data_IF_689912090605
#
_entry.id   IF_689912090605
#
_cell.length_a   1.000
_cell.length_b   1.000
_cell.length_c   1.000
_cell.angle_alpha   90.00
_cell.angle_beta   90.00
_cell.angle_gamma   90.00
#
_symmetry.space_group_name_H-M   'P 1'
#
loop_
_entity.id
_entity.type
_entity.pdbx_description
1 polymer ?
#
# COMPACT_ATOMS: atom_id res chain seq x y z
N UNK A 1 2.03 -11.56 -13.98
CA UNK A 1 1.22 -11.60 -12.62
C UNK A 1 2.57 -12.51 -12.12
N UNK A 2 3.04 -13.49 -11.62
CA UNK A 2 4.81 -13.89 -11.27
C UNK A 2 5.82 -13.25 -11.36
N UNK A 3 5.72 -13.07 -12.70
CA UNK A 3 7.10 -11.73 -13.33
C UNK A 3 7.09 -10.56 -12.83
N UNK A 4 5.59 -9.77 -12.57
CA UNK A 4 5.88 -8.38 -12.43
C UNK A 4 6.08 -8.46 -10.43
N UNK A 5 6.04 -9.80 -10.01
CA UNK A 5 5.63 -9.45 -8.56
C UNK A 5 7.34 -9.66 -8.63
N UNK A 6 8.06 -10.99 -8.93
CA UNK A 6 9.38 -11.25 -8.85
C UNK A 6 10.05 -10.22 -9.21
N UNK A 7 9.67 -9.13 -9.79
CA UNK A 7 10.48 -7.80 -10.68
C UNK A 7 10.69 -6.35 -9.26
N UNK A 8 9.20 -6.74 -9.42
CA UNK A 8 8.92 -5.54 -8.43
C UNK A 8 9.25 -5.50 -7.01
N UNK A 9 8.95 -7.01 -5.95
CA UNK A 9 8.93 -6.97 -4.83
C UNK A 9 10.76 -6.84 -4.14
N UNK A 10 11.36 -7.62 -4.92
CA UNK A 10 12.14 -7.78 -3.74
C UNK A 10 13.72 -6.70 -3.70
N UNK A 11 13.51 -5.36 -4.11
CA UNK A 11 14.36 -4.36 -4.53
C UNK A 11 14.04 -3.48 -3.62
N UNK A 12 12.83 -3.32 -2.40
CA UNK A 12 12.57 -2.39 -1.96
C UNK A 12 13.20 -2.67 -0.32
N UNK A 13 13.16 -1.23 0.33
CA UNK A 13 14.04 -1.09 2.08
C UNK A 13 12.86 -1.91 2.90
N UNK A 14 11.62 -2.27 2.58
CA UNK A 14 10.57 -2.89 3.30
C UNK A 14 10.11 -2.16 4.80
N UNK A 15 10.30 -1.43 4.56
CA UNK A 15 10.30 -0.21 5.92
C UNK A 15 8.26 -0.54 5.88
N UNK A 16 7.47 0.00 5.27
CA UNK A 16 5.82 -0.40 5.36
C UNK A 16 5.81 -1.74 6.05
N UNK A 17 5.89 -2.75 5.32
CA UNK A 17 5.79 -3.87 5.84
C UNK A 17 6.70 -4.31 7.79
N UNK A 18 7.76 -3.27 8.07
CA UNK A 18 8.60 -3.50 9.56
C UNK A 18 7.89 -2.71 10.28
N UNK A 19 6.87 -1.55 9.72
CA UNK A 19 6.55 -0.68 10.79
C UNK A 19 4.72 -1.29 11.33
N UNK A 20 4.52 -2.34 10.26
CA UNK A 20 3.13 -3.08 10.95
C UNK A 20 3.90 -4.20 12.01
N UNK A 21 5.18 -4.86 11.90
CA UNK A 21 5.40 -5.16 13.29
C UNK A 21 5.76 -4.40 14.58
N UNK A 22 6.47 -3.56 14.31
CA UNK A 22 6.86 -2.46 15.34
C UNK A 22 5.38 -1.69 16.06
N UNK A 23 4.47 -1.67 15.09
CA UNK A 23 3.07 -1.23 15.73
C UNK A 23 2.71 -2.13 16.49
N UNK A 24 2.94 -3.54 16.00
CA UNK A 24 2.06 -4.41 17.07
C UNK A 24 2.81 -4.80 17.97
N UNK A 25 4.16 -4.88 17.96
CA UNK A 25 5.09 -5.19 19.25
C UNK A 25 4.95 -4.02 20.41
N UNK A 26 4.94 -2.86 19.28
CA UNK A 26 4.66 -1.77 20.89
C UNK A 26 3.20 -1.66 21.52
N UNK A 27 2.12 -2.13 20.70
CA UNK A 27 0.98 -1.87 20.85
C UNK A 27 0.21 -3.28 22.07
N UNK A 28 1.06 -4.78 21.54
CA UNK A 28 0.62 -5.89 22.25
C UNK A 28 1.74 -5.80 23.45
N UNK A 29 2.01 -4.71 24.48
CA UNK A 29 2.44 -5.03 25.89
C UNK A 29 3.64 -6.00 26.14
N UNK A 30 4.05 -6.74 25.07
CA UNK A 30 5.24 -7.99 25.51
C UNK A 30 5.24 -8.86 26.24
N UNK A 31 4.29 -9.15 26.56
CA UNK A 31 3.38 -10.33 27.64
C UNK A 31 3.64 -12.01 27.17
N UNK A 32 4.76 -12.66 26.50
CA UNK A 32 4.72 -13.82 25.98
C UNK A 32 5.34 -15.42 26.92
N UNK A 33 4.41 -16.21 27.00
CA UNK A 33 5.20 -17.29 27.81
C UNK A 33 4.64 -18.73 27.16
N UNK A 34 3.50 -19.00 26.86
CA UNK A 34 3.45 -20.92 25.37
C UNK A 34 2.08 -20.51 24.81
N UNK A 35 1.00 -20.24 24.80
CA UNK A 35 0.00 -19.53 23.98
C UNK A 35 0.70 -18.59 23.00
N UNK A 36 1.85 -17.83 23.46
CA UNK A 36 2.01 -16.93 22.68
C UNK A 36 2.90 -17.31 21.48
N UNK A 37 3.75 -18.44 21.21
CA UNK A 37 4.73 -18.73 20.55
C UNK A 37 3.86 -19.42 19.22
N UNK A 38 2.67 -20.15 19.33
CA UNK A 38 1.95 -20.24 18.32
C UNK A 38 1.21 -19.05 18.01
N UNK A 39 0.38 -18.69 18.52
CA UNK A 39 -0.15 -17.17 18.38
C UNK A 39 0.97 -16.08 17.52
N UNK A 40 2.51 -16.29 17.81
CA UNK A 40 3.53 -15.19 17.40
C UNK A 40 3.52 -15.99 15.77
N UNK A 41 3.74 -17.27 15.74
CA UNK A 41 3.70 -18.08 14.52
C UNK A 41 2.67 -17.65 13.78
N UNK A 42 1.50 -17.91 14.24
CA UNK A 42 0.08 -16.84 13.60
C UNK A 42 0.46 -15.50 13.52
N UNK A 43 0.42 -14.62 14.16
CA UNK A 43 0.98 -13.51 13.98
C UNK A 43 2.50 -13.16 13.12
N UNK A 44 3.41 -13.86 12.68
CA UNK A 44 4.18 -13.86 11.97
C UNK A 44 3.57 -13.94 10.48
N UNK A 45 2.83 -15.21 10.67
CA UNK A 45 2.15 -15.54 8.91
C UNK A 45 1.28 -14.40 8.58
N UNK A 46 0.50 -13.88 9.87
CA UNK A 46 -0.61 -12.64 9.53
C UNK A 46 0.33 -11.32 9.32
N UNK A 47 1.69 -11.47 9.99
CA UNK A 47 2.51 -10.15 9.69
C UNK A 47 3.10 -10.17 8.31
N UNK A 48 3.36 -11.42 7.73
CA UNK A 48 4.53 -11.91 6.89
C UNK A 48 2.88 -11.45 6.17
N UNK A 49 2.17 -11.78 5.83
CA UNK A 49 0.66 -11.73 5.16
C UNK A 49 0.80 -10.63 5.00
N UNK A 50 0.39 -9.17 5.99
CA UNK A 50 0.22 -8.27 5.62
C UNK A 50 1.51 -7.37 5.00
N UNK A 51 2.40 -8.05 5.53
CA UNK A 51 3.60 -6.99 4.73
C UNK A 51 3.47 -7.43 3.26
N UNK A 52 3.18 -8.66 2.95
CA UNK A 52 3.25 -8.73 1.36
C UNK A 52 2.14 -8.45 1.00
N UNK A 53 0.67 -8.03 1.70
CA UNK A 53 -0.06 -7.10 1.00
C UNK A 53 0.42 -5.97 0.78
N UNK A 54 0.76 -5.33 2.16
CA UNK A 54 0.88 -3.51 1.99
C UNK A 54 1.91 -3.76 0.62
N UNK A 55 2.50 -4.65 0.70
CA UNK A 55 3.74 -4.79 -0.48
C UNK A 55 3.57 -4.76 -1.87
N UNK A 56 2.21 -5.59 -2.30
CA UNK A 56 1.75 -5.61 -3.05
C UNK A 56 0.76 -4.61 -3.86
N UNK A 57 0.15 -4.00 -2.68
CA UNK A 57 -0.55 -2.95 -2.88
C UNK A 57 0.45 -1.20 -3.49
N UNK A 58 1.66 -1.33 -2.66
CA UNK A 58 2.86 -0.71 -2.83
C UNK A 58 3.07 -0.83 -4.24
N UNK A 59 3.62 -1.78 -4.39
CA UNK A 59 3.75 -2.17 -6.03
C UNK A 59 2.87 -2.12 -7.19
N UNK A 60 1.44 -2.38 -7.27
CA UNK A 60 0.73 -1.89 -7.94
C UNK A 60 0.85 -0.50 -8.05
N UNK A 61 0.72 0.66 -7.03
CA UNK A 61 1.13 1.74 -6.93
C UNK A 61 2.15 2.50 -7.74
N UNK A 62 3.80 1.82 -7.61
CA UNK A 62 4.65 2.21 -7.80
C UNK A 62 4.21 1.97 -9.62
N UNK A 63 3.72 0.96 -9.73
CA UNK A 63 3.79 0.31 -11.68
C UNK A 63 2.33 1.75 -12.39
N UNK A 64 2.10 1.76 -11.69
CA UNK A 64 0.58 3.07 -12.48
C UNK A 64 1.39 4.57 -12.60
N UNK A 65 2.32 4.48 -11.33
CA UNK A 65 3.24 6.17 -10.95
C UNK A 65 4.00 5.87 -12.39
N UNK A 66 5.21 5.09 -11.94
CA UNK A 66 5.99 4.76 -13.38
C UNK A 66 5.28 5.15 -15.06
N UNK A 67 4.11 4.35 -15.14
CA UNK A 67 3.72 4.85 -16.22
C UNK A 67 3.00 6.39 -16.95
N UNK A 68 2.24 6.70 -15.17
CA UNK A 68 1.70 8.23 -15.28
C UNK A 68 2.60 9.31 -15.75
N UNK A 69 3.94 9.01 -14.70
CA UNK A 69 4.95 10.13 -14.92
C UNK A 69 6.18 9.54 -16.33
N UNK A 70 5.71 8.87 -16.95
CA UNK A 70 6.89 8.74 -17.91
C UNK A 70 8.44 7.86 -17.34
N UNK A 71 8.46 7.39 -16.23
CA UNK A 71 9.54 7.54 -15.71
C UNK A 71 10.58 6.15 -16.28
N UNK A 72 11.73 6.35 -16.52
CA UNK A 72 12.35 5.50 -16.44
C UNK A 72 13.47 4.78 -16.00
N UNK A 73 13.49 4.59 -14.91
CA UNK A 73 13.85 3.85 -13.61
C UNK A 73 13.22 3.93 -12.81
N UNK A 74 13.42 2.45 -11.57
CA UNK A 74 12.89 2.29 -10.53
C UNK A 74 13.85 1.31 -9.87
N UNK A 75 14.33 1.84 -8.40
CA UNK A 75 15.40 0.79 -7.76
C UNK A 75 16.55 0.91 -8.56
N UNK A 76 17.36 1.13 -9.17
CA UNK A 76 18.27 0.87 -10.18
C UNK A 76 17.88 -0.22 -11.42
N UNK A 77 16.87 -0.02 -11.65
CA UNK A 77 16.56 -1.17 -12.82
C UNK A 77 15.32 -0.88 -13.12
N UNK A 78 15.14 -0.82 -15.28
CA UNK A 78 14.09 -0.08 -16.01
C UNK A 78 12.75 -0.42 -15.21
N UNK A 79 12.03 0.94 -15.52
CA UNK A 79 10.47 0.47 -14.94
C UNK A 79 9.78 -0.69 -15.72
N UNK A 80 8.87 -1.05 -15.06
CA UNK A 80 8.20 -2.64 -15.46
C UNK A 80 7.65 -1.96 -16.54
N UNK A 81 7.24 -1.30 -16.93
CA UNK A 81 5.88 -1.18 -18.37
C UNK A 81 7.24 -0.94 -19.32
N UNK A 82 8.27 -0.34 -19.17
CA UNK A 82 9.42 -0.23 -20.11
C UNK A 82 9.72 -1.39 -20.63
N UNK A 83 9.88 -2.35 -19.53
CA UNK A 83 10.55 -3.93 -20.00
C UNK A 83 9.16 -4.42 -20.92
N UNK A 84 7.72 -4.08 -20.31
CA UNK A 84 6.84 -4.56 -21.64
C UNK A 84 6.96 -4.19 -22.49
N UNK A 85 6.80 -2.87 -22.73
CA UNK A 85 6.70 -1.78 -23.60
C UNK A 85 6.93 -2.75 -25.16
N UNK A 86 7.47 -2.94 -25.36
CA UNK A 86 8.32 -3.44 -26.85
C UNK A 86 7.67 -5.00 -27.00
N UNK A 87 7.27 -5.89 -26.11
CA UNK A 87 7.20 -7.29 -26.79
C UNK A 87 5.12 -7.23 -26.61
N UNK A 88 4.86 -6.67 -25.42
CA UNK A 88 3.33 -6.81 -24.98
C UNK A 88 2.61 -5.27 -24.51
N UNK A 89 3.30 -3.90 -25.38
CA UNK A 89 2.86 -2.57 -25.03
C UNK A 89 2.58 -2.41 -23.71
N UNK A 90 1.55 -1.91 -23.63
CA UNK A 90 0.61 -1.16 -21.98
C UNK A 90 0.36 -2.55 -21.15
N UNK A 91 0.34 -3.18 -20.90
CA UNK A 91 0.03 -4.88 -20.36
C UNK A 91 0.45 -4.35 -18.95
N UNK A 92 1.44 -3.49 -18.74
CA UNK A 92 1.71 -2.92 -17.40
C UNK A 92 0.53 -2.53 -16.69
N UNK A 93 -0.15 -1.64 -17.23
CA UNK A 93 -1.45 -1.23 -16.58
C UNK A 93 -2.23 -2.41 -15.76
N UNK A 94 -2.15 -3.38 -16.64
CA UNK A 94 -3.27 -4.84 -16.35
C UNK A 94 -2.70 -5.69 -15.09
N UNK A 95 -1.12 -5.57 -15.25
CA UNK A 95 -0.12 -6.46 -14.00
C UNK A 95 -0.92 -5.33 -12.98
N UNK A 96 -0.69 -4.16 -12.57
CA UNK A 96 -0.60 -3.37 -11.76
C UNK A 96 -2.21 -3.43 -11.19
N UNK A 97 -3.43 -3.54 -11.84
CA UNK A 97 -4.56 -3.79 -11.38
C UNK A 97 -4.87 -5.13 -11.31
N UNK A 98 -3.88 -5.94 -11.46
CA UNK A 98 -4.19 -7.61 -11.13
C UNK A 98 -3.51 -7.48 -9.66
N UNK A 99 -2.13 -6.64 -9.58
CA UNK A 99 -1.85 -6.87 -8.19
C UNK A 99 -2.88 -6.82 -7.11
N UNK A 100 -3.24 -5.04 -7.26
CA UNK A 100 -4.39 -4.33 -6.55
C UNK A 100 -5.26 -5.27 -6.02
N UNK A 101 -5.96 -6.12 -7.55
CA UNK A 101 -7.23 -7.09 -7.03
C UNK A 101 -6.91 -8.27 -5.89
N UNK A 102 -5.59 -8.29 -6.47
CA UNK A 102 -5.19 -9.72 -6.18
C UNK A 102 -4.62 -9.67 -4.66
N UNK A 103 -4.48 -8.63 -4.15
CA UNK A 103 -4.47 -8.19 -2.61
C UNK A 103 -5.48 -8.29 -1.97
N UNK A 104 -6.29 -7.59 -2.30
CA UNK A 104 -8.00 -7.92 -1.93
C UNK A 104 -8.64 -9.59 -1.66
N UNK A 105 -8.05 -10.38 -3.08
CA UNK A 105 -8.52 -11.25 -2.90
C UNK A 105 -7.70 -12.17 -1.51
N UNK A 106 -6.41 -12.39 -1.86
CA UNK A 106 -5.29 -12.68 -0.74
C UNK A 106 -5.67 -12.22 0.67
N UNK A 107 -6.11 -11.12 0.70
CA UNK A 107 -6.56 -10.71 2.26
C UNK A 107 -8.15 -11.23 2.62
N UNK A 108 -8.73 -11.39 1.84
CA UNK A 108 -10.21 -12.22 1.82
C UNK A 108 -10.41 -13.76 2.79
N UNK A 109 -8.96 -14.17 1.53
CA UNK A 109 -9.09 -15.44 1.23
C UNK A 109 -8.19 -16.12 2.69
N UNK A 110 -7.40 -15.56 3.64
CA UNK A 110 -6.61 -15.64 4.85
C UNK A 110 -7.67 -15.26 6.01
N UNK A 111 -8.57 -14.12 5.99
CA UNK A 111 -9.07 -14.13 6.92
C UNK A 111 -10.23 -14.42 7.24
N UNK A 112 -11.05 -14.98 6.51
CA UNK A 112 -12.32 -15.13 6.38
C UNK A 112 -12.17 -16.74 6.87
N UNK A 113 -11.71 -17.99 6.80
CA UNK A 113 -11.73 -19.04 7.14
C UNK A 113 -12.38 -19.17 8.73
N UNK A 114 -11.80 -18.41 9.20
CA UNK A 114 -12.05 -17.88 10.85
C UNK A 114 -13.20 -17.01 11.26
N UNK A 115 -14.11 -17.45 11.97
CA UNK A 115 -15.15 -16.63 12.62
C UNK A 115 -14.37 -15.14 12.57
N UNK A 116 -13.25 -15.64 14.23
CA UNK A 116 -12.56 -14.65 15.04
C UNK A 116 -12.41 -13.76 13.93
N UNK A 117 -12.01 -13.73 12.68
CA UNK A 117 -11.25 -12.70 12.12
C UNK A 117 -12.19 -12.03 10.90
N UNK A 118 -13.02 -11.69 11.45
CA UNK A 118 -14.35 -11.15 10.38
C UNK A 118 -14.36 -9.75 10.77
N UNK A 119 -14.49 -9.43 11.68
CA UNK A 119 -14.31 -8.45 12.31
C UNK A 119 -13.26 -7.38 11.63
N UNK A 120 -11.73 -8.31 12.02
CA UNK A 120 -10.64 -7.95 11.95
C UNK A 120 -10.47 -7.55 10.07
N UNK A 121 -10.76 -8.35 9.43
CA UNK A 121 -11.05 -8.22 7.96
C UNK A 121 -11.51 -6.92 7.61
N UNK A 122 -13.17 -6.84 7.68
CA UNK A 122 -13.78 -5.79 7.72
C UNK A 122 -12.84 -4.63 8.37
N UNK A 123 -12.96 -4.11 9.07
CA UNK A 123 -11.64 -3.01 9.35
C UNK A 123 -10.24 -3.14 8.47
N UNK A 124 -9.76 -4.46 8.45
CA UNK A 124 -8.47 -3.82 7.62
C UNK A 124 -8.92 -3.78 5.81
N UNK A 125 -10.11 -4.27 5.45
CA UNK A 125 -10.51 -3.79 4.04
C UNK A 125 -10.95 -2.38 3.88
N UNK A 126 -11.43 -1.84 5.09
CA UNK A 126 -12.11 -0.39 5.28
C UNK A 126 -11.25 0.53 5.00
N UNK A 127 -10.34 0.50 6.21
CA UNK A 127 -8.25 1.06 5.84
C UNK A 127 -7.47 0.98 4.65
N UNK A 128 -7.56 -0.06 3.93
CA UNK A 128 -6.74 -0.23 2.91
C UNK A 128 -7.69 0.50 1.33
N UNK A 129 -8.82 0.34 1.21
CA UNK A 129 -9.60 1.10 0.65
C UNK A 129 -9.37 2.71 0.67
N UNK A 130 -9.55 3.11 2.06
CA UNK A 130 -9.49 4.49 2.31
C UNK A 130 -8.22 5.23 2.01
N UNK A 131 -7.07 4.44 2.43
CA UNK A 131 -6.09 4.22 1.85
C UNK A 131 -5.62 4.49 0.43
N UNK A 132 -6.35 3.74 -0.74
CA UNK A 132 -6.31 3.44 -2.01
C UNK A 132 -7.22 4.41 -2.68
N UNK A 133 -8.12 5.05 -1.82
CA UNK A 133 -9.28 6.02 -2.52
C UNK A 133 -8.21 7.13 -2.72
N UNK A 134 -7.88 7.50 -0.61
CA UNK A 134 -7.00 8.85 -0.61
C UNK A 134 -5.47 9.04 -1.49
N UNK A 135 -4.60 8.19 -1.66
CA UNK A 135 -3.79 7.79 -3.13
C UNK A 135 -3.95 8.22 -4.14
N UNK A 136 -5.55 7.73 -4.88
CA UNK A 136 -5.70 8.18 -5.82
C UNK A 136 -6.01 9.48 -6.18
N UNK A 137 -6.40 10.31 -5.13
CA UNK A 137 -6.80 12.04 -4.87
C UNK A 137 -5.34 12.46 -5.17
N UNK A 138 -4.74 11.97 -4.23
CA UNK A 138 -3.44 12.23 -4.03
C UNK A 138 -2.88 12.66 -5.44
N UNK A 139 -2.71 11.29 -6.12
CA UNK A 139 -2.20 11.00 -7.99
C UNK A 139 -2.82 12.03 -8.85
N UNK A 140 -4.12 12.32 -8.51
CA UNK A 140 -5.01 13.34 -9.22
C UNK A 140 -4.25 14.64 -8.82
N UNK A 141 -4.15 14.81 -7.87
CA UNK A 141 -3.48 16.46 -7.48
C UNK A 141 -2.41 17.03 -7.68
N UNK A 142 -1.39 15.47 -8.01
CA UNK A 142 0.28 15.58 -7.98
C UNK A 142 -0.15 15.81 -9.96
N UNK A 143 -0.93 15.32 -10.94
CA UNK A 143 -1.07 15.21 -12.17
C UNK A 143 -1.48 16.95 -12.65
N UNK A 144 -2.58 17.36 -11.60
CA UNK A 144 -2.90 18.45 -12.56
C UNK A 144 -1.90 19.22 -11.50
N UNK A 145 -1.21 19.21 -10.66
CA UNK A 145 -0.21 20.36 -9.92
C UNK A 145 0.68 20.24 -11.35
N UNK A 146 1.10 19.39 -11.43
CA UNK A 146 1.98 19.57 -13.04
C UNK A 146 1.72 19.85 -14.52
N UNK A 147 0.35 20.15 -14.69
CA UNK A 147 0.04 20.54 -16.20
C UNK A 147 -0.35 22.46 -15.60
N UNK A 148 -0.91 22.62 -14.74
CA UNK A 148 -0.79 24.08 -14.55
C UNK A 148 0.51 25.03 -14.22
N UNK A 149 1.88 24.07 -14.60
CA UNK A 149 3.46 25.01 -14.59
C UNK A 149 3.40 25.42 -15.87
N UNK A 150 2.38 24.73 -17.11
CA UNK A 150 2.85 25.00 -17.99
C UNK A 150 1.56 26.81 -18.27
N UNK A 151 2.15 27.31 -19.07
CA UNK A 151 1.46 28.40 -19.26
C UNK A 151 -0.08 28.88 -20.07
N UNK A 152 -0.99 28.90 -19.57
CA UNK A 152 -2.34 28.72 -20.14
C UNK A 152 -3.04 27.64 -20.02
N UNK A 153 -2.93 26.83 -18.60
CA UNK A 153 -3.77 26.03 -18.02
C UNK A 153 -4.40 26.07 -16.83
N UNK A 154 -5.14 26.26 -16.75
CA UNK A 154 -5.98 27.10 -14.91
C UNK A 154 -6.36 25.86 -14.18
N UNK A 155 -5.86 26.13 -12.38
CA UNK A 155 -5.75 25.17 -11.87
C UNK A 155 -7.52 24.72 -11.86
N UNK A 156 -7.74 23.63 -11.22
CA UNK A 156 -9.38 23.82 -10.81
C UNK A 156 -10.04 23.99 -9.57
N UNK A 157 -8.53 24.35 -8.98
CA UNK A 157 -8.32 24.08 -7.25
C UNK A 157 -7.45 25.73 -6.52
N UNK A 158 -8.23 26.45 -6.35
CA UNK A 158 -7.83 27.81 -5.38
C UNK A 158 -6.85 27.20 -4.10
N UNK A 159 -5.92 26.30 -4.10
CA UNK A 159 -5.43 26.25 -3.58
C UNK A 159 -4.26 27.61 -3.68
N UNK A 160 -4.03 28.68 -2.77
CA UNK A 160 -3.17 30.18 -2.69
C UNK A 160 -1.72 30.03 -2.44
N UNK A 161 -1.18 28.50 -2.08
CA UNK A 161 0.38 28.69 -2.10
C UNK A 161 0.53 27.69 -2.77
N UNK A 162 1.95 27.49 -3.29
CA UNK A 162 2.80 26.20 -3.84
C UNK A 162 3.11 25.12 -2.90
N UNK A 163 3.36 25.99 -1.08
CA UNK A 163 3.61 25.18 -0.53
C UNK A 163 2.14 24.49 0.09
N UNK A 164 1.19 25.26 0.73
CA UNK A 164 -0.10 23.80 0.86
C UNK A 164 0.20 23.03 -0.61
N UNK A 165 0.05 23.16 -1.34
CA UNK A 165 -0.43 22.31 -2.48
C UNK A 165 1.11 21.01 -2.55
N UNK A 166 1.93 21.32 -2.40
CA UNK A 166 3.31 20.64 -1.91
C UNK A 166 2.66 19.45 -1.05
N UNK A 167 2.27 20.11 0.41
CA UNK A 167 1.68 19.51 1.98
C UNK A 167 0.67 18.17 1.20
N UNK A 168 -0.30 19.27 0.21
CA UNK A 168 -1.66 18.20 0.67
C UNK A 168 -1.07 17.03 -0.45
N UNK A 169 -0.38 17.44 -1.69
CA UNK A 169 0.60 16.21 -2.19
C UNK A 169 1.01 15.54 -1.58
N UNK A 170 2.04 15.30 -0.60
CA UNK A 170 2.58 14.56 0.14
C UNK A 170 1.75 13.92 0.99
N UNK A 171 0.93 14.46 1.61
CA UNK A 171 -0.31 14.30 2.93
C UNK A 171 -1.05 13.03 2.03
N UNK A 172 -1.69 13.07 1.19
CA UNK A 172 -2.43 12.26 0.18
C UNK A 172 -1.83 11.39 -0.83
N UNK A 173 -0.96 11.67 -1.32
CA UNK A 173 -0.36 10.74 -2.16
C UNK A 173 0.46 9.88 -1.21
N UNK A 174 1.13 10.24 -0.65
CA UNK A 174 2.06 9.41 0.30
C UNK A 174 2.32 9.27 1.56
N UNK A 175 1.70 9.88 2.61
CA UNK A 175 1.75 9.68 3.73
C UNK A 175 0.61 8.31 4.52
N UNK A 176 -0.39 8.67 4.03
CA UNK A 176 -1.11 7.53 4.42
C UNK A 176 -1.03 6.39 3.91
N UNK A 177 -0.53 5.62 2.54
CA UNK A 177 -0.26 4.50 2.25
C UNK A 177 1.31 4.14 2.60
N UNK A 178 2.41 5.13 3.36
CA UNK A 178 3.41 4.79 3.65
C UNK A 178 3.82 4.67 4.77
N UNK A 179 2.75 5.70 6.36
CA UNK A 179 2.99 5.50 7.59
C UNK A 179 1.41 5.27 8.19
N UNK A 180 0.49 6.36 7.89
CA UNK A 180 -0.65 5.65 8.31
C UNK A 180 -1.17 4.02 8.79
N UNK A 181 -1.42 3.57 7.07
CA UNK A 181 -2.05 2.37 6.90
C UNK A 181 -0.86 1.30 7.46
N UNK A 182 0.11 1.29 7.57
CA UNK A 182 1.01 -0.09 8.19
C UNK A 182 0.89 0.07 9.75
N UNK A 183 0.46 1.73 10.23
CA UNK A 183 0.38 1.67 12.16
C UNK A 183 -0.83 1.57 12.49
N UNK A 184 -1.74 1.55 11.48
CA UNK A 184 -3.25 1.28 11.63
C UNK A 184 -3.67 -0.27 11.74
N UNK A 185 -2.94 -1.25 10.38
CA UNK A 185 -2.68 -2.41 10.63
C UNK A 185 -2.71 -3.00 12.23
N UNK A 186 -1.20 -2.38 12.17
CA UNK A 186 -0.41 -2.85 13.70
C UNK A 186 -1.12 -2.54 14.81
N UNK A 187 -2.30 -1.70 14.85
CA UNK A 187 -3.27 -1.42 16.41
C UNK A 187 -4.63 -2.31 15.68
N UNK A 188 -4.61 -2.50 14.89
CA UNK A 188 -6.13 -3.45 14.23
C UNK A 188 -5.91 -4.55 14.93
N UNK A 189 -4.82 -5.11 14.62
CA UNK A 189 -4.06 -6.79 15.09
C UNK A 189 -3.70 -6.89 16.46
N UNK A 190 -4.30 -5.99 17.65
CA UNK A 190 -3.40 -5.94 18.73
C UNK A 190 -4.56 -6.49 19.50
N UNK A 191 -5.91 -6.97 19.00
CA UNK A 191 -7.44 -7.50 19.39
C UNK A 191 -7.90 -6.51 20.78
N UNK A 192 -9.00 -6.96 20.12
CA UNK A 192 -10.27 -6.47 21.47
C UNK A 192 -10.41 -7.42 22.77
N UNK A 193 -9.50 -7.47 23.86
CA UNK A 193 -9.95 -7.92 25.16
C UNK A 193 -11.36 -7.11 25.52
N UNK A 194 -12.28 -7.57 25.12
CA UNK A 194 -13.86 -7.99 25.77
C UNK A 194 -14.41 -8.49 24.82
N UNK A 195 -14.90 -9.76 25.16
CA UNK A 195 -15.72 -10.30 26.51
C UNK A 195 -15.28 -11.74 26.87
N UNK A 196 -15.17 -11.94 28.01
CA UNK A 196 -15.22 -13.18 28.60
C UNK A 196 -15.86 -12.91 30.17
#
# INVERSE_FOLDING_TARGET
MFQALEYNLPHGKRIRGLLVVLSYMYFSNGNNNRLRMANLIGWVIELVIFKLLIFKLQASFLIHDDIIDEASTRRGQPCWYQTQKAQHGLIAINDGLLMYIATYRLLKKILIPEEEYEVIYHKIRDVFEDCSYRTCIGQTLDVLSSFSANPGKTFPCEMHSFEDRLNAISAWKTAHYSFILPVYCGMILVKPHYYS
#
